data_IF_060860117392
#
_entry.id   IF_060860117392
#
_cell.length_a   1.000
_cell.length_b   1.000
_cell.length_c   1.000
_cell.angle_alpha   90.00
_cell.angle_beta   90.00
_cell.angle_gamma   90.00
#
_symmetry.space_group_name_H-M   'P 1'
#
loop_
_entity.id
_entity.type
_entity.pdbx_description
1 polymer ?
#
# COMPACT_ATOMS: atom_id res chain seq x y z
N UNK A 1 -24.71 14.72 -0.18
CA UNK A 1 -25.76 13.36 -0.13
C UNK A 1 -25.05 11.97 -1.02
N UNK A 2 -24.10 11.75 -1.76
CA UNK A 2 -23.54 11.31 -3.01
C UNK A 2 -22.81 9.87 -2.21
N UNK A 3 -21.90 10.46 -0.75
CA UNK A 3 -21.45 9.26 -0.09
C UNK A 3 -21.75 8.41 0.61
N UNK A 4 -23.33 8.74 0.77
CA UNK A 4 -24.08 7.69 1.29
C UNK A 4 -24.95 6.26 0.09
N UNK A 5 -24.89 7.23 -1.10
CA UNK A 5 -25.73 6.56 -2.00
C UNK A 5 -24.18 5.45 -2.52
N UNK A 6 -23.45 6.13 -2.45
CA UNK A 6 -22.16 5.01 -3.07
C UNK A 6 -21.81 4.14 -2.21
N UNK A 7 -22.26 4.05 -0.82
CA UNK A 7 -22.02 3.42 0.46
C UNK A 7 -22.69 2.27 0.06
N UNK A 8 -24.47 2.22 -0.01
CA UNK A 8 -25.72 1.89 -0.56
C UNK A 8 -25.11 0.82 -1.70
N UNK A 9 -24.88 1.32 -2.66
CA UNK A 9 -23.99 0.63 -3.60
C UNK A 9 -23.04 -0.35 -3.44
N UNK A 10 -22.35 -0.34 -2.73
CA UNK A 10 -21.13 -0.97 -2.07
C UNK A 10 -21.20 -2.07 -0.96
N UNK A 11 -22.14 -2.13 0.07
CA UNK A 11 -23.05 -2.82 0.95
C UNK A 11 -23.40 -3.96 -0.01
N UNK A 12 -23.45 -5.22 1.32
CA UNK A 12 -23.88 -6.24 0.39
C UNK A 12 -22.97 -6.94 -0.95
N UNK A 13 -22.19 -6.12 -1.64
CA UNK A 13 -21.30 -6.51 -2.30
C UNK A 13 -20.61 -7.82 -2.81
N UNK A 14 -20.68 -8.67 -3.54
CA UNK A 14 -19.65 -9.64 -3.38
C UNK A 14 -18.05 -9.47 -4.14
N UNK A 15 -17.03 -9.28 -3.75
CA UNK A 15 -15.87 -9.04 -3.96
C UNK A 15 -14.82 -10.18 -3.46
N UNK A 16 -14.51 -10.85 -4.47
CA UNK A 16 -13.71 -12.31 -4.59
C UNK A 16 -14.44 -13.44 -3.46
N UNK A 17 -15.62 -13.68 -4.01
CA UNK A 17 -16.36 -14.49 -3.18
C UNK A 17 -16.89 -14.03 -1.71
N UNK A 18 -16.28 -12.46 -0.82
CA UNK A 18 -16.47 -12.06 0.17
C UNK A 18 -17.66 -10.77 0.13
N UNK A 19 -18.68 -11.22 1.27
CA UNK A 19 -19.78 -10.10 1.80
C UNK A 19 -19.14 -8.91 1.92
N UNK A 20 -19.10 -7.64 1.24
CA UNK A 20 -19.03 -6.53 1.78
C UNK A 20 -19.74 -6.35 2.86
N UNK A 21 -19.43 -5.72 4.21
CA UNK A 21 -20.13 -5.41 5.53
C UNK A 21 -20.35 -4.17 5.94
N UNK A 22 -19.14 -3.54 5.95
CA UNK A 22 -19.13 -2.38 5.92
C UNK A 22 -18.28 -1.33 5.08
N UNK A 23 -18.00 -0.01 4.95
CA UNK A 23 -17.47 1.16 4.28
C UNK A 23 -16.80 2.38 4.88
N UNK A 24 -15.53 2.19 4.45
CA UNK A 24 -14.73 3.05 5.32
C UNK A 24 -15.08 4.47 4.11
N UNK A 25 -15.63 5.32 5.07
CA UNK A 25 -15.51 7.09 4.28
C UNK A 25 -14.90 7.61 4.94
N UNK A 26 -13.81 8.74 4.19
CA UNK A 26 -13.09 9.10 4.49
C UNK A 26 -13.03 10.86 3.24
N UNK A 27 -12.55 12.06 3.90
CA UNK A 27 -12.93 13.13 3.59
C UNK A 27 -12.21 12.85 1.94
N UNK A 28 -12.08 13.53 0.95
CA UNK A 28 -11.55 13.75 0.04
C UNK A 28 -10.30 14.55 0.25
N UNK A 29 -8.80 14.29 -0.42
CA UNK A 29 -8.00 15.10 0.01
C UNK A 29 -7.28 15.23 -1.55
N UNK A 30 -6.64 16.37 -1.48
CA UNK A 30 -5.99 16.64 -3.25
C UNK A 30 -4.48 16.12 -2.94
N UNK A 31 -4.31 15.11 -3.79
CA UNK A 31 -2.94 14.32 -4.24
C UNK A 31 -2.35 14.66 -4.72
N UNK A 32 -1.22 15.44 -4.00
CA UNK A 32 0.12 15.98 -4.87
C UNK A 32 1.23 15.07 -5.64
N UNK A 33 1.35 14.06 -4.79
CA UNK A 33 2.01 13.05 -5.22
C UNK A 33 2.20 11.58 -4.41
N UNK A 34 1.30 10.48 -4.85
CA UNK A 34 1.31 9.13 -4.47
C UNK A 34 3.01 8.71 -4.17
N UNK A 35 3.45 7.58 -2.95
CA UNK A 35 3.91 6.79 -3.31
C UNK A 35 4.06 5.25 -3.16
N UNK A 36 4.75 4.55 -2.99
CA UNK A 36 5.06 3.20 -2.51
C UNK A 36 5.31 3.11 -1.36
N UNK A 37 5.25 2.30 -0.25
CA UNK A 37 5.69 2.43 1.30
C UNK A 37 5.40 1.24 1.41
N UNK A 38 6.38 -0.35 1.55
CA UNK A 38 6.05 -1.68 1.99
C UNK A 38 7.20 -2.35 3.45
N UNK A 39 6.12 -2.44 4.27
CA UNK A 39 7.36 -3.06 5.28
C UNK A 39 6.99 -4.97 5.14
N UNK A 40 8.31 -4.97 5.52
CA UNK A 40 7.66 -6.92 4.95
C UNK A 40 9.06 -7.62 5.56
N UNK A 41 9.49 -8.84 5.92
CA UNK A 41 10.67 -9.75 6.16
C UNK A 41 11.34 -10.60 4.62
N UNK A 42 12.39 -9.65 4.66
CA UNK A 42 13.54 -9.98 3.60
C UNK A 42 13.81 -11.56 4.61
N UNK A 43 13.79 -12.41 3.83
CA UNK A 43 13.66 -13.93 4.55
C UNK A 43 15.16 -14.88 4.28
N UNK A 44 15.71 -13.67 3.04
CA UNK A 44 17.10 -14.18 2.86
C UNK A 44 17.87 -13.73 3.94
N UNK A 45 17.87 -12.42 4.01
CA UNK A 45 18.25 -11.61 5.23
C UNK A 45 17.92 -12.11 6.66
N UNK A 46 16.82 -12.56 6.50
CA UNK A 46 16.15 -12.84 8.26
C UNK A 46 16.07 -11.31 8.98
N UNK A 47 15.75 -10.60 7.94
CA UNK A 47 15.13 -9.03 8.48
C UNK A 47 14.41 -8.36 8.43
N UNK A 48 13.55 -7.30 9.37
CA UNK A 48 12.91 -6.31 8.11
C UNK A 48 13.16 -5.84 7.17
N UNK A 49 12.12 -5.62 6.10
CA UNK A 49 12.92 -4.78 4.95
C UNK A 49 11.75 -3.54 4.99
N UNK A 50 12.49 -2.57 4.68
CA UNK A 50 11.26 -1.17 3.82
C UNK A 50 11.69 -1.16 2.54
N UNK A 51 10.85 -0.98 1.66
CA UNK A 51 10.32 -1.33 0.29
C UNK A 51 9.82 0.30 -0.10
N UNK A 52 10.47 1.30 -1.17
CA UNK A 52 10.10 2.47 -1.13
C UNK A 52 10.01 2.64 -2.58
N UNK A 53 8.96 3.45 -3.26
CA UNK A 53 9.11 4.37 -4.24
C UNK A 53 8.31 5.06 -5.00
N UNK A 54 8.63 6.08 -5.22
CA UNK A 54 8.10 6.98 -5.89
C UNK A 54 7.01 6.38 -6.99
N UNK A 55 6.81 5.56 -7.61
CA UNK A 55 5.74 5.15 -8.61
C UNK A 55 4.76 4.66 -7.99
N UNK A 56 3.56 5.37 -7.02
CA UNK A 56 2.50 5.02 -6.22
C UNK A 56 1.47 4.92 -6.67
N UNK A 57 0.51 4.08 -6.37
CA UNK A 57 -0.54 3.37 -7.54
C UNK A 57 -0.57 2.64 -8.56
N UNK A 58 1.28 2.18 -8.02
CA UNK A 58 0.90 1.13 -9.33
C UNK A 58 1.55 -0.26 -8.76
N UNK A 59 1.53 -1.71 -9.13
CA UNK A 59 1.92 -3.27 -8.85
C UNK A 59 3.00 -3.10 -8.18
N UNK A 60 3.62 -2.98 -7.24
CA UNK A 60 5.33 -2.61 -6.85
C UNK A 60 6.14 -4.44 -7.44
N UNK A 61 5.12 -5.37 -8.01
CA UNK A 61 5.93 -6.34 -8.37
C UNK A 61 6.33 -5.79 -10.17
N UNK A 62 5.48 -5.73 -10.83
CA UNK A 62 5.60 -4.90 -12.05
C UNK A 62 7.23 -3.66 -12.13
N UNK A 63 6.45 -3.30 -11.00
CA UNK A 63 7.22 -2.23 -11.14
C UNK A 63 9.13 -2.48 -11.03
N UNK A 64 9.09 -3.83 -9.94
CA UNK A 64 10.28 -4.07 -9.86
C UNK A 64 11.27 -5.12 -10.92
N UNK A 65 10.14 -5.65 -11.78
CA UNK A 65 10.32 -6.10 -13.24
C UNK A 65 10.86 -5.15 -14.32
N UNK A 66 10.14 -4.00 -14.31
CA UNK A 66 10.39 -3.44 -15.84
C UNK A 66 11.38 -1.94 -15.14
N UNK A 67 11.38 -1.66 -13.90
CA UNK A 67 12.16 -0.42 -13.58
C UNK A 67 12.54 -0.57 -11.75
N UNK A 68 13.36 -1.28 -12.06
CA UNK A 68 14.30 -1.87 -10.70
C UNK A 68 14.75 -0.85 -9.93
N UNK A 69 15.50 0.07 -10.83
CA UNK A 69 16.15 0.98 -9.98
C UNK A 69 14.99 2.19 -8.97
N UNK A 70 13.66 2.17 -9.62
CA UNK A 70 12.89 2.79 -9.03
C UNK A 70 12.44 2.53 -7.22
N UNK A 71 12.87 1.54 -7.04
CA UNK A 71 12.41 0.53 -5.56
C UNK A 71 13.77 1.51 -4.83
N UNK A 72 13.91 1.93 -3.70
CA UNK A 72 14.84 1.56 -2.40
C UNK A 72 14.35 0.84 -1.82
N UNK A 73 15.85 -0.08 -1.49
CA UNK A 73 15.26 -1.20 -0.31
C UNK A 73 16.40 -0.35 1.11
N UNK A 74 15.70 -0.98 2.07
CA UNK A 74 16.42 -0.73 3.41
C UNK A 74 15.99 -1.74 4.43
N UNK A 75 17.03 -2.25 5.29
CA UNK A 75 16.79 -3.27 6.35
C UNK A 75 17.16 -2.03 7.72
N UNK A 76 15.88 -2.01 8.18
CA UNK A 76 15.99 -1.43 9.35
C UNK A 76 16.39 -2.21 10.29
N UNK A 77 16.96 -1.21 11.47
CA UNK A 77 17.66 -1.95 12.65
C UNK A 77 16.44 -2.50 13.53
N UNK A 78 16.21 -3.51 14.13
CA UNK A 78 15.05 -3.37 14.72
C UNK A 78 14.60 -3.07 16.18
N UNK A 79 16.04 -2.56 16.66
CA UNK A 79 16.08 -1.83 18.28
C UNK A 79 16.36 0.01 17.81
N UNK A 80 16.41 0.27 17.11
CA UNK A 80 17.28 1.51 16.56
C UNK A 80 15.66 2.39 15.51
N UNK A 81 15.31 1.33 14.90
CA UNK A 81 14.72 1.56 13.83
C UNK A 81 15.42 2.46 12.63
N UNK A 82 14.37 2.86 11.15
CA UNK A 82 14.92 2.85 9.44
C UNK A 82 15.66 4.32 9.71
N UNK A 83 16.03 5.29 11.03
CA UNK A 83 16.32 6.42 10.38
C UNK A 83 17.74 6.81 10.94
N UNK A 84 18.37 5.39 11.44
CA UNK A 84 19.49 5.33 12.48
C UNK A 84 20.70 4.59 11.80
#
# INVERSE_FOLDING_TARGET
MDAKRAAGEILGMTIKGYTVREVWCETAQEIVRELYLGLTLDRDARKPVLILSAQGGMDIEEVAQTRPDAIAKLHPDPWRGPLT
#
